data_IF_157393423828
#
_entry.id   IF_157393423828
#
_cell.length_a   1.000
_cell.length_b   1.000
_cell.length_c   1.000
_cell.angle_alpha   90.00
_cell.angle_beta   90.00
_cell.angle_gamma   90.00
#
_symmetry.space_group_name_H-M   'P 1'
#
loop_
_entity.id
_entity.type
_entity.pdbx_description
1 polymer ?
#
# COMPACT_ATOMS: atom_id res chain seq x y z
N UNK A 1 4.54 -35.08 -23.50
CA UNK A 1 4.62 -34.05 -22.89
C UNK A 1 5.42 -33.97 -21.40
N UNK A 2 6.55 -33.04 -21.65
CA UNK A 2 7.74 -32.96 -20.39
C UNK A 2 6.84 -31.93 -19.59
N UNK A 3 6.37 -32.73 -18.21
CA UNK A 3 5.98 -31.97 -17.05
C UNK A 3 7.40 -30.82 -16.75
N UNK A 4 6.56 -29.63 -16.96
CA UNK A 4 7.90 -28.04 -16.86
C UNK A 4 7.48 -28.68 -15.10
N UNK A 5 8.42 -29.36 -14.12
CA UNK A 5 8.71 -29.05 -13.01
C UNK A 5 9.54 -27.94 -12.40
N UNK A 6 8.23 -26.56 -12.15
CA UNK A 6 9.01 -25.53 -11.62
C UNK A 6 8.89 -25.76 -10.25
N UNK A 7 9.63 -27.15 -9.53
CA UNK A 7 10.50 -27.04 -7.97
C UNK A 7 12.01 -27.73 -8.32
N UNK A 8 12.90 -27.00 -7.41
CA UNK A 8 14.07 -27.45 -7.71
C UNK A 8 14.45 -27.48 -5.89
N UNK A 9 15.09 -28.65 -6.07
CA UNK A 9 15.40 -29.68 -4.81
C UNK A 9 16.66 -28.79 -4.65
N UNK A 10 17.16 -29.31 -3.30
CA UNK A 10 18.29 -29.31 -2.89
C UNK A 10 19.38 -27.75 -3.61
N UNK A 11 18.75 -26.89 -3.46
CA UNK A 11 19.23 -25.47 -3.98
C UNK A 11 20.25 -24.86 -2.94
N UNK A 12 20.96 -24.12 -3.43
CA UNK A 12 21.94 -22.82 -2.75
C UNK A 12 20.75 -21.89 -2.73
N UNK A 13 20.07 -21.34 -1.44
CA UNK A 13 20.08 -20.21 -0.84
C UNK A 13 20.28 -19.06 -0.28
N UNK A 14 20.62 -18.12 -0.89
CA UNK A 14 20.83 -16.84 -0.11
C UNK A 14 20.02 -16.01 0.20
N UNK A 15 19.61 -15.58 1.54
CA UNK A 15 18.63 -15.03 2.23
C UNK A 15 19.14 -13.58 2.53
N UNK A 16 18.81 -12.12 2.09
CA UNK A 16 19.31 -11.13 2.45
C UNK A 16 18.07 -10.68 3.39
N UNK A 17 17.91 -10.96 4.24
CA UNK A 17 16.51 -10.68 5.38
C UNK A 17 16.71 -9.68 6.50
N UNK A 18 15.57 -8.91 6.69
CA UNK A 18 16.47 -7.41 7.11
C UNK A 18 16.20 -7.54 8.54
N UNK A 19 15.10 -8.10 9.35
CA UNK A 19 15.29 -8.18 10.79
C UNK A 19 15.96 -9.35 11.34
N UNK A 20 16.29 -10.44 10.78
CA UNK A 20 16.37 -11.61 11.07
C UNK A 20 18.25 -11.80 10.73
N UNK A 21 19.14 -12.11 11.25
CA UNK A 21 20.45 -12.64 11.03
C UNK A 21 20.26 -13.80 10.56
N UNK A 22 19.48 -14.75 10.89
CA UNK A 22 19.65 -16.06 9.86
C UNK A 22 17.77 -16.23 10.21
N UNK A 23 16.96 -17.25 8.60
CA UNK A 23 16.23 -17.53 8.67
C UNK A 23 15.42 -18.48 9.56
N UNK A 24 14.15 -17.89 9.93
CA UNK A 24 13.93 -19.22 11.15
C UNK A 24 12.39 -19.90 11.26
N UNK A 25 12.77 -20.91 11.66
CA UNK A 25 12.01 -22.22 11.59
C UNK A 25 10.27 -21.51 11.69
N UNK A 26 9.30 -22.08 10.78
CA UNK A 26 7.86 -21.64 11.00
C UNK A 26 7.62 -19.99 10.88
N UNK A 27 8.63 -19.20 10.65
CA UNK A 27 8.13 -17.92 10.05
C UNK A 27 8.22 -17.88 8.73
N UNK A 28 7.03 -16.65 8.14
CA UNK A 28 7.24 -16.18 6.74
C UNK A 28 8.25 -14.97 6.55
N UNK A 29 8.29 -14.83 5.69
CA UNK A 29 9.26 -13.47 4.78
C UNK A 29 8.26 -13.52 3.39
N UNK A 30 8.07 -12.29 3.50
CA UNK A 30 7.59 -11.46 2.13
C UNK A 30 8.67 -11.23 1.44
N UNK A 31 9.16 -10.97 0.30
CA UNK A 31 10.07 -10.59 -0.52
C UNK A 31 10.22 -11.25 -1.94
N UNK A 32 11.36 -10.73 -2.97
CA UNK A 32 11.82 -11.40 -3.86
C UNK A 32 12.52 -12.12 -4.51
N UNK A 33 12.13 -13.25 -4.99
CA UNK A 33 13.44 -14.31 -5.27
C UNK A 33 14.01 -14.45 -6.38
N UNK A 34 15.08 -14.41 -6.82
CA UNK A 34 16.10 -13.91 -8.07
C UNK A 34 16.11 -15.42 -8.39
N UNK A 35 16.78 -15.69 -9.49
CA UNK A 35 17.75 -17.24 -9.71
C UNK A 35 18.82 -16.55 -10.63
N UNK A 36 19.62 -16.43 -9.75
CA UNK A 36 20.99 -16.32 -10.24
C UNK A 36 22.34 -16.77 -10.70
N UNK A 37 22.67 -16.62 -11.64
CA UNK A 37 24.00 -17.26 -12.40
C UNK A 37 25.14 -16.55 -12.56
N UNK A 38 26.00 -17.01 -11.51
CA UNK A 38 27.96 -17.00 -11.75
C UNK A 38 28.28 -17.41 -12.28
N UNK A 39 29.05 -16.93 -13.69
CA UNK A 39 29.33 -17.42 -14.53
C UNK A 39 31.54 -16.46 -14.41
N UNK A 40 32.13 -17.21 -14.12
CA UNK A 40 33.93 -16.99 -14.21
C UNK A 40 34.50 -18.07 -14.81
N UNK A 41 35.36 -17.74 -15.66
CA UNK A 41 36.41 -18.75 -16.69
C UNK A 41 36.46 -20.04 -16.38
N UNK A 42 35.87 -20.46 -15.13
CA UNK A 42 36.17 -21.24 -14.74
C UNK A 42 35.08 -22.50 -13.53
N UNK A 43 34.04 -21.63 -13.35
CA UNK A 43 32.98 -21.26 -12.51
C UNK A 43 31.71 -21.18 -12.70
N UNK A 44 30.59 -22.18 -12.39
CA UNK A 44 29.36 -22.28 -12.82
C UNK A 44 28.60 -22.27 -11.65
N UNK A 45 28.04 -21.13 -10.75
CA UNK A 45 27.09 -21.19 -9.56
C UNK A 45 25.74 -21.22 -10.12
N UNK A 46 24.88 -21.77 -10.06
CA UNK A 46 23.51 -20.96 -10.08
C UNK A 46 23.06 -21.30 -8.33
N UNK A 47 22.77 -20.50 -8.30
CA UNK A 47 21.87 -20.47 -6.71
C UNK A 47 20.54 -19.29 -6.73
N UNK A 48 19.90 -19.18 -5.94
CA UNK A 48 19.05 -18.30 -5.92
C UNK A 48 19.07 -17.16 -4.55
N UNK A 49 18.69 -16.10 -4.96
CA UNK A 49 18.96 -14.90 -3.79
C UNK A 49 17.69 -14.75 -3.66
N UNK A 50 17.28 -14.65 -1.93
CA UNK A 50 15.92 -13.60 -1.45
C UNK A 50 15.80 -12.47 -1.16
N UNK A 51 15.43 -11.97 -1.22
CA UNK A 51 15.39 -10.35 -0.64
C UNK A 51 14.26 -10.25 0.11
N UNK A 52 14.16 -10.04 1.52
CA UNK A 52 13.27 -9.88 2.26
C UNK A 52 12.45 -8.20 1.73
N UNK A 53 11.33 -8.11 1.50
CA UNK A 53 10.87 -6.70 1.18
C UNK A 53 9.65 -6.22 2.37
N UNK A 54 10.07 -5.12 2.86
CA UNK A 54 8.32 -4.69 3.42
C UNK A 54 7.68 -4.82 3.05
N UNK A 55 6.47 -5.51 3.10
CA UNK A 55 4.66 -5.39 2.29
C UNK A 55 4.85 -3.65 2.43
N UNK A 56 5.11 -3.42 1.14
CA UNK A 56 4.48 -1.91 1.01
C UNK A 56 2.69 -1.96 2.06
N UNK A 57 2.92 -1.48 2.59
CA UNK A 57 1.06 -1.54 3.75
C UNK A 57 0.03 -1.71 2.02
N UNK A 58 -0.24 -2.51 1.35
CA UNK A 58 -1.25 -2.83 1.02
C UNK A 58 -2.45 -2.92 1.23
N UNK A 59 -2.66 -2.08 2.19
CA UNK A 59 -4.02 -0.96 2.38
C UNK A 59 -3.34 0.12 1.41
N UNK A 60 -3.52 0.07 0.03
CA UNK A 60 -3.48 1.47 -0.58
C UNK A 60 -4.74 2.28 -0.04
N UNK A 61 -4.83 3.40 1.14
CA UNK A 61 -5.12 4.38 1.79
C UNK A 61 -5.50 5.41 0.31
N UNK A 62 -7.03 5.27 0.24
CA UNK A 62 -7.00 6.03 -0.95
C UNK A 62 -6.78 7.81 -0.57
N UNK A 63 -5.61 7.93 -1.38
CA UNK A 63 -5.32 9.66 -0.92
C UNK A 63 -6.00 10.74 0.05
N UNK A 64 -6.02 10.54 1.24
CA UNK A 64 -6.71 12.01 1.57
C UNK A 64 -6.64 13.59 0.94
N UNK A 65 -7.67 14.47 0.10
CA UNK A 65 -7.20 15.54 -0.85
C UNK A 65 -7.72 16.82 0.22
N UNK A 66 -8.66 16.06 1.11
CA UNK A 66 -8.91 17.42 2.04
C UNK A 66 -9.44 16.99 3.27
N UNK A 67 -9.00 17.63 4.40
CA UNK A 67 -9.44 17.61 6.13
C UNK A 67 -10.14 18.45 6.79
N UNK A 68 -11.40 18.57 6.67
CA UNK A 68 -12.29 19.39 7.45
C UNK A 68 -12.37 19.03 8.85
N UNK A 69 -13.38 19.95 9.38
CA UNK A 69 -13.75 19.41 10.64
C UNK A 69 -15.46 18.76 10.24
N UNK A 70 -16.11 19.27 9.71
CA UNK A 70 -17.13 17.77 9.65
C UNK A 70 -16.35 16.61 9.04
N UNK A 71 -16.07 16.73 7.72
CA UNK A 71 -15.41 15.77 6.34
C UNK A 71 -14.08 15.69 6.40
N UNK A 72 -13.86 14.25 5.52
CA UNK A 72 -12.36 14.32 5.04
C UNK A 72 -12.67 14.07 3.56
N UNK A 73 -11.99 14.02 2.13
CA UNK A 73 -12.20 13.43 1.18
C UNK A 73 -11.15 13.36 0.87
N UNK A 74 -11.25 11.97 -0.03
CA UNK A 74 -10.56 11.02 -0.35
C UNK A 74 -10.39 10.43 -1.72
N UNK A 75 -9.17 10.41 -2.08
CA UNK A 75 -9.54 10.05 -4.09
C UNK A 75 -9.56 8.66 -3.88
N UNK A 76 -10.03 8.13 -5.09
CA UNK A 76 -10.06 6.41 -5.19
C UNK A 76 -9.31 6.06 -5.77
N UNK A 77 -8.59 4.97 -6.35
CA UNK A 77 -7.57 4.41 -7.17
C UNK A 77 -8.62 4.99 -9.06
N UNK A 78 -9.80 5.09 -8.83
CA UNK A 78 -10.47 5.04 -10.13
C UNK A 78 -10.45 6.92 -10.55
N UNK A 79 -9.90 7.86 -9.42
CA UNK A 79 -9.99 9.03 -9.29
C UNK A 79 -11.29 9.52 -8.86
N UNK A 80 -12.31 9.11 -8.67
CA UNK A 80 -13.42 9.43 -8.12
C UNK A 80 -12.96 10.07 -6.79
N UNK A 81 -13.75 11.03 -6.49
CA UNK A 81 -13.72 11.47 -4.67
C UNK A 81 -14.89 11.72 -3.89
N UNK A 82 -14.16 10.68 -2.62
CA UNK A 82 -15.58 10.30 -1.74
C UNK A 82 -15.18 11.21 -0.31
N UNK A 83 -16.56 11.93 0.12
CA UNK A 83 -16.75 12.49 1.27
C UNK A 83 -17.05 11.31 2.25
N UNK A 84 -16.28 11.88 3.08
CA UNK A 84 -16.82 10.51 4.37
C UNK A 84 -16.89 11.52 5.82
N UNK A 85 -18.23 11.46 6.71
CA UNK A 85 -18.40 12.48 7.48
C UNK A 85 -17.60 12.06 8.70
N UNK A 86 -17.29 12.89 9.42
CA UNK A 86 -17.18 12.67 10.69
C UNK A 86 -17.93 12.59 11.89
N UNK A 87 -18.06 11.82 13.00
CA UNK A 87 -18.86 11.74 14.17
C UNK A 87 -19.35 13.46 14.33
N UNK A 88 -20.64 13.22 14.52
CA UNK A 88 -22.07 14.62 15.00
C UNK A 88 -22.23 14.10 15.76
N UNK A 89 -21.87 15.32 17.06
CA UNK A 89 -22.53 15.31 18.34
C UNK A 89 -23.56 16.50 18.19
N UNK A 90 -24.38 15.88 18.52
CA UNK A 90 -25.81 17.28 18.29
C UNK A 90 -25.30 18.06 19.75
N UNK A 91 -25.51 18.69 20.38
CA UNK A 91 -25.41 19.40 21.40
C UNK A 91 -25.02 20.93 21.43
N UNK A 92 -25.40 21.79 22.49
CA UNK A 92 -25.23 23.28 22.36
C UNK A 92 -25.71 24.14 21.40
N UNK A 93 -24.85 25.30 20.51
CA UNK A 93 -24.99 26.05 19.70
C UNK A 93 -25.41 25.18 17.88
N UNK A 94 -24.89 23.85 18.29
CA UNK A 94 -24.61 23.17 17.13
C UNK A 94 -26.24 22.51 16.78
N UNK A 95 -27.18 22.98 15.23
CA UNK A 95 -28.06 22.56 14.96
C UNK A 95 -27.78 22.15 13.91
N UNK A 96 -28.77 21.05 13.54
CA UNK A 96 -28.91 20.15 12.17
C UNK A 96 -28.00 20.80 11.05
N UNK A 97 -29.40 22.05 10.55
CA UNK A 97 -28.99 22.93 9.59
C UNK A 97 -27.87 23.79 9.89
N UNK A 98 -27.16 24.12 11.16
CA UNK A 98 -25.87 24.68 11.23
C UNK A 98 -24.61 23.51 10.61
N UNK A 99 -25.08 22.22 10.43
CA UNK A 99 -23.85 21.13 10.62
C UNK A 99 -24.48 21.22 8.67
N UNK A 100 -25.40 21.33 8.53
CA UNK A 100 -25.28 21.15 6.76
C UNK A 100 -25.07 21.92 6.03
N UNK A 101 -24.66 23.43 6.76
CA UNK A 101 -24.12 24.19 6.49
C UNK A 101 -22.92 23.78 6.03
N UNK A 102 -22.23 23.86 7.31
CA UNK A 102 -20.43 23.74 7.35
C UNK A 102 -20.37 22.46 6.68
N UNK A 103 -20.80 21.39 6.50
CA UNK A 103 -20.27 20.44 5.37
C UNK A 103 -20.24 20.92 4.35
N UNK A 104 -21.53 21.49 3.83
CA UNK A 104 -21.74 22.13 2.23
C UNK A 104 -20.26 23.16 1.64
N UNK A 105 -19.70 24.06 2.88
CA UNK A 105 -18.54 24.80 3.48
C UNK A 105 -17.56 23.91 2.73
N UNK A 106 -17.21 23.08 3.64
CA UNK A 106 -15.93 21.67 3.44
C UNK A 106 -16.04 21.26 2.08
N UNK A 107 -17.18 21.05 1.65
CA UNK A 107 -17.48 20.30 0.48
C UNK A 107 -16.76 21.38 -0.99
N UNK A 108 -17.20 22.32 -0.55
CA UNK A 108 -16.75 23.61 -2.04
C UNK A 108 -15.17 23.76 -1.28
N UNK A 109 -15.14 24.02 -0.32
CA UNK A 109 -13.11 24.26 -0.19
C UNK A 109 -12.41 22.75 -0.29
N UNK A 110 -12.98 21.92 -0.32
CA UNK A 110 -12.37 20.47 -0.66
C UNK A 110 -12.20 19.96 -2.10
N UNK A 111 -13.40 20.78 -2.92
CA UNK A 111 -13.23 20.68 -4.00
C UNK A 111 -12.74 21.74 -5.31
N UNK A 112 -12.32 23.04 -4.22
CA UNK A 112 -12.22 24.48 -4.87
C UNK A 112 -11.09 24.56 -5.66
N UNK A 113 -10.52 23.32 -5.66
CA UNK A 113 -8.71 23.39 -6.25
C UNK A 113 -8.49 22.23 -7.32
N UNK A 114 -9.86 21.71 -7.84
CA UNK A 114 -10.17 20.86 -8.54
C UNK A 114 -10.42 21.22 -10.08
N UNK A 115 -10.89 22.41 -9.81
CA UNK A 115 -11.60 22.62 -11.30
C UNK A 115 -10.37 23.13 -12.09
N UNK A 116 -9.34 22.10 -12.40
CA UNK A 116 -8.70 23.00 -13.57
C UNK A 116 -9.97 23.43 -15.03
N UNK A 117 -9.17 24.37 -15.42
CA UNK A 117 -10.01 25.17 -16.32
C UNK A 117 -10.52 24.23 -17.57
N UNK A 118 -11.60 23.97 -18.10
CA UNK A 118 -12.12 23.44 -18.93
C UNK A 118 -12.02 23.55 -20.60
#
# INVERSE_FOLDING_TARGET
>A
MKKNCNTHFSVNLKTLLRKDRLAKVGKNYLGVLRRDVESDEFRYDEHFTFVETIPSTTIKRNPKVYEGKRITITRKDDGTYRPNFKPMHIGGSLTLSRYVYEVYIELCEGLSGLIEEG
#
